data_IF_125761393283
#
_entry.id   IF_125761393283
#
_cell.length_a   1.000
_cell.length_b   1.000
_cell.length_c   1.000
_cell.angle_alpha   90.00
_cell.angle_beta   90.00
_cell.angle_gamma   90.00
#
_symmetry.space_group_name_H-M   'P 1'
#
loop_
_entity.id
_entity.type
_entity.pdbx_description
1 polymer ?
#
# COMPACT_ATOMS: atom_id res chain seq x y z
N UNK A 1 -10.65 5.15 19.19
CA UNK A 1 -9.84 5.40 18.47
C UNK A 1 -8.52 5.14 18.93
N UNK A 2 -7.25 4.36 18.94
CA UNK A 2 -6.62 4.34 19.28
C UNK A 2 -5.64 5.59 19.19
N UNK A 3 -4.68 6.04 20.39
CA UNK A 3 -3.76 7.51 20.28
C UNK A 3 -2.30 7.03 19.22
N UNK A 4 -2.24 8.05 18.47
CA UNK A 4 -1.22 8.07 17.35
C UNK A 4 -0.09 7.53 18.10
N UNK A 5 0.64 8.04 19.11
CA UNK A 5 1.69 7.31 20.21
C UNK A 5 1.62 6.28 20.04
N UNK A 6 0.47 5.54 20.64
CA UNK A 6 0.20 4.19 20.94
C UNK A 6 0.46 3.25 19.56
N UNK A 7 -0.09 4.49 18.45
CA UNK A 7 0.04 3.26 17.15
C UNK A 7 1.02 2.93 16.79
N UNK A 8 1.84 4.09 17.33
CA UNK A 8 3.76 3.75 16.34
C UNK A 8 4.19 3.53 17.53
N UNK A 9 4.28 3.21 18.79
CA UNK A 9 4.92 1.98 19.30
C UNK A 9 4.23 1.14 19.11
N UNK A 10 3.46 0.29 18.99
CA UNK A 10 2.83 -0.48 18.67
C UNK A 10 3.32 -1.44 17.49
N UNK A 11 3.19 -0.60 16.38
CA UNK A 11 4.07 -0.74 14.86
C UNK A 11 5.61 -1.22 15.09
N UNK A 12 6.23 -0.26 15.73
CA UNK A 12 7.48 0.02 16.12
C UNK A 12 7.97 -1.63 16.36
N UNK A 13 7.10 -2.09 17.26
CA UNK A 13 7.39 -3.16 18.13
C UNK A 13 7.61 -4.63 16.69
N UNK A 14 7.23 -4.41 16.38
CA UNK A 14 6.61 -5.85 15.04
C UNK A 14 8.15 -5.89 14.19
N UNK A 15 8.85 -7.08 13.87
CA UNK A 15 9.60 -7.73 12.90
C UNK A 15 8.85 -7.83 11.66
N UNK A 16 9.23 -7.30 10.50
CA UNK A 16 9.39 -7.60 9.19
C UNK A 16 10.06 -7.99 8.23
N UNK A 17 11.49 -8.59 8.96
CA UNK A 17 12.29 -9.02 8.30
C UNK A 17 11.19 -10.87 7.90
N UNK A 18 11.89 -10.84 6.90
CA UNK A 18 11.91 -12.40 6.15
C UNK A 18 10.18 -12.47 5.56
N UNK A 19 9.49 -11.45 5.92
CA UNK A 19 7.94 -11.40 5.19
C UNK A 19 8.03 -10.57 4.05
N UNK A 20 7.38 -11.15 2.84
CA UNK A 20 6.95 -9.89 1.60
C UNK A 20 5.93 -9.04 1.98
N UNK A 21 6.51 -7.63 1.68
CA UNK A 21 5.70 -7.07 1.69
C UNK A 21 3.85 -6.76 1.62
N UNK A 22 3.71 -7.35 0.66
CA UNK A 22 1.82 -7.56 1.12
C UNK A 22 1.74 -8.52 2.11
N UNK A 23 2.80 -9.53 2.48
CA UNK A 23 2.30 -10.62 3.71
C UNK A 23 1.80 -9.95 5.04
N UNK A 24 3.22 -8.94 5.17
CA UNK A 24 3.77 -8.18 6.35
C UNK A 24 2.65 -7.34 6.58
N UNK A 25 1.89 -6.28 5.18
CA UNK A 25 1.03 -5.22 5.39
C UNK A 25 -0.10 -5.83 5.52
N UNK A 26 -0.41 -7.04 5.29
CA UNK A 26 -1.73 -8.13 5.14
C UNK A 26 -1.99 -8.48 7.23
N UNK A 27 -0.82 -9.07 7.80
CA UNK A 27 -0.47 -9.10 8.82
C UNK A 27 -0.85 -7.84 9.70
N UNK A 28 -0.42 -6.79 9.49
CA UNK A 28 -0.97 -5.76 10.08
C UNK A 28 -2.21 -5.18 10.13
N UNK A 29 -2.42 -5.48 9.22
CA UNK A 29 -4.42 -5.05 8.96
C UNK A 29 -5.00 -6.06 9.40
N UNK A 30 -4.87 -7.38 9.54
CA UNK A 30 -5.24 -8.66 10.14
C UNK A 30 -5.52 -8.38 12.05
N UNK A 31 -4.52 -7.41 12.52
CA UNK A 31 -4.33 -7.05 13.70
C UNK A 31 -4.77 -5.87 14.38
N UNK A 32 -4.93 -5.10 13.80
CA UNK A 32 -5.38 -3.84 13.79
C UNK A 32 -6.44 -3.53 12.67
N UNK A 33 -7.73 -4.33 12.42
CA UNK A 33 -8.69 -4.15 11.80
C UNK A 33 -9.53 -2.74 11.94
N UNK A 34 -9.63 -2.58 10.25
CA UNK A 34 -10.24 -0.67 9.86
C UNK A 34 -11.77 -1.03 10.04
N UNK A 35 -12.04 -0.58 10.54
CA UNK A 35 -14.15 -0.13 10.95
C UNK A 35 -14.49 0.69 9.73
N UNK A 36 -15.25 -0.03 8.63
CA UNK A 36 -15.56 0.60 7.50
C UNK A 36 -16.60 2.02 8.26
N UNK A 37 -17.51 2.05 9.59
CA UNK A 37 -18.50 2.90 9.69
C UNK A 37 -17.64 3.80 10.72
N UNK A 38 -16.45 4.09 10.57
CA UNK A 38 -15.98 5.05 11.13
C UNK A 38 -15.70 6.35 10.35
N UNK A 39 -15.80 7.76 10.42
CA UNK A 39 -15.61 8.55 9.17
C UNK A 39 -13.98 8.99 9.15
N UNK A 40 -12.89 8.31 9.89
CA UNK A 40 -11.90 8.00 10.60
C UNK A 40 -11.04 7.27 9.82
N UNK A 41 -11.69 6.37 9.35
CA UNK A 41 -11.29 5.50 8.44
C UNK A 41 -9.75 5.42 7.47
N UNK A 42 -10.35 6.37 6.11
CA UNK A 42 -9.22 6.86 5.46
C UNK A 42 -7.82 7.37 6.34
N UNK A 43 -8.32 8.29 7.25
CA UNK A 43 -6.89 9.23 7.68
C UNK A 43 -5.88 7.51 8.93
N UNK A 44 -6.56 6.55 9.07
CA UNK A 44 -6.29 5.67 10.20
C UNK A 44 -5.46 4.53 9.22
N UNK A 45 -5.86 4.50 7.91
CA UNK A 45 -5.47 3.74 7.12
C UNK A 45 -3.94 4.32 6.39
N UNK A 46 -4.07 5.73 6.20
CA UNK A 46 -3.07 6.45 5.97
C UNK A 46 -1.71 6.74 6.75
N UNK A 47 -2.06 6.67 7.79
CA UNK A 47 -1.70 6.61 9.48
C UNK A 47 -0.92 5.33 9.39
N UNK A 48 -1.33 4.17 9.65
CA UNK A 48 -0.78 2.90 9.53
C UNK A 48 -0.12 2.46 8.39
N UNK A 49 -0.59 3.04 7.05
CA UNK A 49 0.86 2.44 6.36
C UNK A 49 1.69 3.13 6.51
N UNK A 50 1.68 4.71 6.80
CA UNK A 50 3.13 5.85 6.92
C UNK A 50 4.06 5.25 8.00
N UNK A 51 3.38 4.48 9.49
CA UNK A 51 4.02 3.61 10.27
C UNK A 51 4.82 2.61 9.55
N UNK A 52 3.73 1.87 9.31
CA UNK A 52 4.12 0.48 8.85
C UNK A 52 5.73 1.02 7.37
N UNK A 53 5.12 1.69 6.51
CA UNK A 53 6.10 2.23 5.72
C UNK A 53 7.94 2.53 6.36
N UNK A 54 7.78 3.25 7.32
CA UNK A 54 9.24 3.54 7.92
C UNK A 54 9.52 2.14 8.69
N UNK A 55 8.83 1.69 9.07
CA UNK A 55 9.22 0.23 10.03
C UNK A 55 9.62 -1.09 8.98
N UNK A 56 8.94 -0.52 7.86
CA UNK A 56 9.19 -2.27 6.90
C UNK A 56 11.12 -1.86 6.31
N UNK A 57 10.87 -0.24 6.01
CA UNK A 57 12.17 -0.17 5.28
C UNK A 57 13.19 -0.34 6.64
N UNK A 58 13.38 -0.01 7.48
CA UNK A 58 13.95 -0.21 8.37
C UNK A 58 14.36 -1.68 8.97
N UNK A 59 13.30 -2.66 9.33
CA UNK A 59 13.19 -3.89 9.75
C UNK A 59 14.39 -4.72 7.85
N UNK A 60 14.28 -3.98 7.03
CA UNK A 60 14.66 -4.59 5.38
C UNK A 60 15.45 -3.74 4.57
N UNK A 61 16.49 -3.06 5.10
CA UNK A 61 17.30 -2.36 4.50
C UNK A 61 18.05 -2.73 3.12
N UNK A 62 18.45 -3.93 3.02
CA UNK A 62 18.98 -4.44 1.83
C UNK A 62 18.14 -3.86 0.56
N UNK A 63 16.42 -3.75 0.54
CA UNK A 63 16.09 -3.80 -0.31
C UNK A 63 16.12 -2.37 -1.29
N UNK A 64 16.58 -1.56 -0.89
CA UNK A 64 17.32 -0.63 -1.20
C UNK A 64 15.83 0.22 -1.98
N UNK A 65 14.71 -0.06 -1.48
CA UNK A 65 13.79 0.77 -1.39
C UNK A 65 13.16 1.98 -0.40
N UNK A 66 12.88 3.10 -1.08
CA UNK A 66 12.56 4.41 0.02
C UNK A 66 11.51 3.73 1.02
N UNK A 67 11.52 4.90 2.11
CA UNK A 67 10.19 4.59 2.71
C UNK A 67 8.86 5.19 1.76
N UNK A 68 8.59 6.41 1.14
CA UNK A 68 7.88 6.74 0.53
C UNK A 68 7.46 5.84 -1.03
N UNK A 69 8.52 5.17 -1.72
CA UNK A 69 8.23 3.80 -2.58
C UNK A 69 7.49 3.10 -1.56
N UNK A 70 7.89 2.23 -0.97
CA UNK A 70 6.94 1.27 0.53
C UNK A 70 5.99 2.02 0.59
N UNK A 71 5.65 3.25 1.17
CA UNK A 71 3.93 3.84 1.29
C UNK A 71 3.41 3.49 -0.31
N UNK A 72 3.98 3.82 -1.38
CA UNK A 72 3.07 4.21 -2.42
C UNK A 72 2.59 2.75 -3.42
N UNK A 73 3.84 1.74 -2.59
CA UNK A 73 3.56 0.55 -3.28
C UNK A 73 2.09 -0.16 -2.41
N UNK A 74 2.32 -0.07 -1.59
CA UNK A 74 1.17 -0.21 0.03
C UNK A 74 0.22 0.13 -0.74
N UNK A 75 -0.09 1.59 -0.88
CA UNK A 75 -1.37 1.69 -1.49
C UNK A 75 -1.65 0.84 -2.87
N UNK A 76 -0.54 0.96 -3.92
CA UNK A 76 -0.98 0.25 -5.24
C UNK A 76 -1.59 -1.01 -4.83
N UNK A 77 -1.04 -1.74 -4.12
CA UNK A 77 -1.64 -3.08 -3.20
C UNK A 77 -3.14 -3.26 -2.82
N UNK A 78 -3.27 -2.26 -1.81
CA UNK A 78 -4.35 -2.24 -1.17
C UNK A 78 -5.87 -1.77 -2.57
N UNK A 79 -5.24 -0.80 -3.59
CA UNK A 79 -6.33 -0.36 -4.57
C UNK A 79 -5.97 -1.64 -5.76
N UNK A 80 -5.25 -2.64 -6.04
CA UNK A 80 -5.37 -4.00 -6.65
C UNK A 80 -6.12 -4.51 -5.94
N UNK A 81 -6.52 -4.87 -4.97
CA UNK A 81 -7.22 -5.76 -4.07
C UNK A 81 -8.46 -5.21 -4.34
N UNK A 82 -8.68 -3.56 -4.09
CA UNK A 82 -10.28 -3.32 -4.42
C UNK A 82 -10.62 -3.47 -5.54
N UNK A 83 -9.67 -3.55 -6.78
CA UNK A 83 -9.97 -3.58 -8.31
C UNK A 83 -10.36 -5.65 -8.39
N UNK A 84 -9.48 -5.94 -7.89
CA UNK A 84 -9.77 -7.78 -8.73
C UNK A 84 -10.71 -8.28 -7.54
N UNK A 85 -11.29 -7.76 -6.70
CA UNK A 85 -12.24 -8.45 -5.69
C UNK A 85 -13.73 -7.80 -5.47
N UNK A 86 -13.50 -5.91 -6.23
CA UNK A 86 -14.72 -5.60 -6.03
C UNK A 86 -15.99 -5.99 -7.05
N UNK A 87 -17.24 -6.31 -7.15
CA UNK A 87 -18.02 -7.12 -7.85
C UNK A 87 -18.13 -6.17 -9.22
N UNK A 88 -18.17 -4.79 -8.95
CA UNK A 88 -18.68 -4.03 -9.66
C UNK A 88 -17.32 -3.59 -10.73
N UNK A 89 -16.47 -3.90 -10.60
CA UNK A 89 -15.18 -3.58 -11.81
C UNK A 89 -15.35 -4.96 -12.80
N UNK A 90 -15.72 -4.73 -14.12
CA UNK A 90 -15.79 -5.79 -14.71
C UNK A 90 -14.77 -6.33 -15.60
N UNK A 91 -13.86 -5.08 -15.71
CA UNK A 91 -12.85 -5.14 -16.36
C UNK A 91 -11.24 -5.23 -15.14
N UNK A 92 -10.62 -6.33 -14.79
CA UNK A 92 -9.63 -6.55 -13.79
C UNK A 92 -8.76 -5.70 -14.31
N UNK A 93 -7.85 -4.67 -13.62
CA UNK A 93 -6.47 -4.98 -14.04
C UNK A 93 -5.59 -5.91 -13.82
N UNK A 94 -4.78 -6.13 -15.12
CA UNK A 94 -3.87 -7.09 -15.76
C UNK A 94 -2.73 -6.49 -14.90
N UNK A 95 -1.83 -7.86 -14.68
CA UNK A 95 -0.09 -7.70 -14.31
C UNK A 95 0.36 -6.67 -14.88
N UNK A 96 0.40 -6.34 -16.51
CA UNK A 96 0.75 -5.56 -16.69
C UNK A 96 0.53 -4.26 -16.90
N UNK A 97 -0.66 -3.68 -16.59
CA UNK A 97 -1.15 -2.41 -16.23
C UNK A 97 -0.88 -2.45 -15.04
N UNK A 98 -0.81 -3.11 -13.71
CA UNK A 98 -0.23 -2.44 -12.43
C UNK A 98 1.50 -2.39 -12.50
N UNK A 99 1.82 -3.13 -13.22
CA UNK A 99 3.44 -2.65 -13.20
C UNK A 99 3.92 -1.40 -13.74
N UNK A 100 2.53 -1.37 -15.59
CA UNK A 100 2.93 0.09 -15.78
C UNK A 100 2.41 1.14 -14.91
N UNK A 101 1.49 1.10 -14.34
CA UNK A 101 0.65 2.32 -13.53
C UNK A 101 1.89 2.43 -12.03
N UNK A 102 2.35 1.76 -11.87
CA UNK A 102 3.53 1.78 -10.28
C UNK A 102 4.52 1.65 -10.47
N UNK A 103 5.21 1.59 -11.93
CA UNK A 103 6.69 1.80 -12.01
C UNK A 103 6.83 3.87 -12.06
N UNK A 104 5.35 3.89 -12.48
CA UNK A 104 5.68 5.51 -12.59
C UNK A 104 5.98 6.27 -10.94
N UNK A 105 5.62 5.38 -9.88
CA UNK A 105 6.15 5.85 -8.34
C UNK A 105 7.10 5.05 -7.41
N UNK A 106 7.01 3.91 -7.93
CA UNK A 106 8.27 2.74 -7.54
C UNK A 106 9.21 2.82 -8.32
N UNK A 107 10.58 3.73 -8.57
CA UNK A 107 11.23 3.88 -10.01
C UNK A 107 12.53 2.83 -9.08
N UNK A 108 12.85 2.61 -8.33
CA UNK A 108 13.51 1.85 -7.36
C UNK A 108 13.90 0.75 -7.53
N UNK A 109 12.27 -0.03 -8.11
CA UNK A 109 11.95 -1.73 -7.50
C UNK A 109 11.83 -2.01 -9.42
N UNK A 110 12.07 -3.29 -9.11
CA UNK A 110 11.98 -4.08 -10.70
C UNK A 110 10.59 -4.07 -11.19
N UNK A 111 10.79 -4.65 -12.45
CA UNK A 111 9.11 -5.02 -13.05
C UNK A 111 9.24 -6.46 -12.77
N UNK A 112 9.79 -7.15 -12.43
CA UNK A 112 9.76 -8.65 -11.52
C UNK A 112 9.26 -8.42 -9.98
N UNK A 113 10.01 -7.66 -9.31
CA UNK A 113 9.06 -7.54 -8.28
C UNK A 113 8.18 -7.07 -7.75
N UNK A 114 6.99 -5.67 -8.70
CA UNK A 114 5.88 -5.36 -9.02
C UNK A 114 4.98 -6.55 -9.33
N UNK A 115 5.86 -7.60 -10.41
CA UNK A 115 4.83 -8.84 -10.64
C UNK A 115 4.68 -9.70 -9.75
N UNK A 116 5.85 -9.46 -8.78
CA UNK A 116 5.77 -10.79 -7.55
C UNK A 116 4.65 -10.15 -6.34
N UNK A 117 4.43 -8.82 -6.50
CA UNK A 117 3.65 -7.85 -5.58
C UNK A 117 2.08 -8.14 -6.14
N UNK A 118 1.85 -8.37 -7.55
CA UNK A 118 0.85 -8.63 -8.25
C UNK A 118 0.39 -9.83 -8.06
N UNK A 119 0.53 -10.80 -8.01
CA UNK A 119 0.90 -12.25 -8.12
C UNK A 119 0.47 -12.97 -6.74
N UNK A 120 0.95 -12.25 -5.51
CA UNK A 120 0.72 -12.39 -4.29
C UNK A 120 -0.72 -12.01 -3.77
N UNK A 121 -1.04 -10.21 -4.67
CA UNK A 121 -2.32 -9.71 -4.19
C UNK A 121 -3.30 -11.03 -4.93
N UNK A 122 -3.15 -11.20 -6.26
CA UNK A 122 -4.81 -12.26 -7.04
C UNK A 122 -4.18 -13.75 -6.31
N UNK A 123 -3.19 -14.50 -6.26
CA UNK A 123 -3.24 -16.02 -5.25
C UNK A 123 -4.19 -15.32 -3.82
N UNK A 124 -3.12 -14.56 -2.86
CA UNK A 124 -3.08 -14.72 -1.27
C UNK A 124 -4.79 -13.86 -0.88
N UNK A 125 -5.25 -12.78 -2.07
CA UNK A 125 -6.22 -12.39 -1.92
C UNK A 125 -6.22 -10.93 -1.02
N UNK A 126 -7.44 -10.14 -0.59
CA UNK A 126 -7.60 -9.04 -0.02
C UNK A 126 -6.62 -8.40 1.10
N UNK A 127 -5.62 -7.71 0.87
CA UNK A 127 -4.95 -6.68 1.14
C UNK A 127 -5.15 -5.97 2.57
N UNK A 128 -6.45 -5.61 2.50
CA UNK A 128 -6.96 -4.27 3.40
C UNK A 128 -8.61 -4.79 3.57
N UNK A 129 -8.97 -5.33 4.80
CA UNK A 129 -10.50 -5.91 4.76
C UNK A 129 -11.09 -4.56 5.47
N UNK A 130 -11.90 -3.59 4.18
CA UNK A 130 -13.11 -2.65 4.29
C UNK A 130 -13.95 -3.46 3.94
N UNK A 131 -14.96 -3.64 4.87
CA UNK A 131 -16.30 -4.14 4.44
C UNK A 131 -16.53 -3.23 3.41
N UNK A 132 -16.68 -3.22 1.87
CA UNK A 132 -16.59 -3.35 1.04
C UNK A 132 -18.22 -2.39 0.47
N UNK A 133 -18.71 -1.76 1.55
CA UNK A 133 -19.49 -1.05 1.43
C UNK A 133 -19.52 0.50 1.18
N UNK A 134 -18.13 1.02 1.17
CA UNK A 134 -17.51 2.50 0.73
C UNK A 134 -17.49 2.28 -0.66
N UNK A 135 -17.82 3.16 -1.63
CA UNK A 135 -16.17 3.04 -3.35
C UNK A 135 -15.25 2.92 -2.65
N UNK A 136 -14.45 2.00 -3.01
CA UNK A 136 -12.81 2.24 -3.58
C UNK A 136 -12.49 3.71 -3.54
N UNK A 137 -11.35 3.98 -2.92
CA UNK A 137 -10.59 5.13 -3.32
C UNK A 137 -10.60 5.77 -4.93
N UNK A 138 -11.36 6.52 -5.64
CA UNK A 138 -11.29 6.79 -7.06
C UNK A 138 -9.61 6.55 -7.69
N UNK A 139 -9.93 5.80 -8.91
CA UNK A 139 -8.26 6.42 -9.62
C UNK A 139 -7.45 7.27 -10.08
N UNK A 140 -8.61 8.48 -9.48
CA UNK A 140 -8.05 9.75 -10.02
C UNK A 140 -7.52 10.34 -8.36
N UNK A 141 -7.63 9.88 -7.07
CA UNK A 141 -7.58 10.34 -5.89
C UNK A 141 -5.85 9.84 -5.51
N UNK A 142 -5.94 8.37 -6.36
CA UNK A 142 -4.50 7.64 -6.75
C UNK A 142 -3.70 8.41 -7.25
N UNK A 143 -4.03 8.61 -8.66
CA UNK A 143 -2.93 9.36 -9.62
C UNK A 143 -2.69 10.81 -9.03
N UNK A 144 -3.75 11.41 -8.04
CA UNK A 144 -3.25 12.37 -6.82
C UNK A 144 -2.45 12.30 -6.39
N UNK A 145 -2.44 11.62 -5.82
CA UNK A 145 -1.72 11.13 -4.81
C UNK A 145 0.31 10.61 -5.33
N UNK A 146 -0.10 9.97 -6.08
CA UNK A 146 0.85 9.56 -6.90
C UNK A 146 1.62 10.61 -7.47
N UNK A 147 0.97 11.86 -8.21
CA UNK A 147 1.65 12.73 -8.96
C UNK A 147 2.03 13.96 -7.63
N UNK A 148 1.25 13.93 -6.74
CA UNK A 148 1.79 14.95 -5.63
C UNK A 148 2.82 14.61 -4.96
N UNK A 149 3.31 13.03 -4.85
CA UNK A 149 4.73 12.84 -4.46
C UNK A 149 5.75 12.81 -5.38
N UNK A 150 5.76 13.04 -6.53
CA UNK A 150 6.96 12.88 -7.47
C UNK A 150 7.94 13.64 -6.71
N UNK A 151 9.06 13.60 -6.57
CA UNK A 151 10.10 14.40 -6.12
C UNK A 151 10.02 15.80 -7.01
N UNK A 152 10.15 16.73 -6.47
CA UNK A 152 10.48 18.04 -7.20
C UNK A 152 11.37 18.22 -8.59
N UNK A 153 10.86 18.13 -9.70
CA UNK A 153 11.88 18.70 -10.89
C UNK A 153 12.80 19.58 -10.61
N UNK A 154 14.08 19.48 -9.91
CA UNK A 154 14.83 20.89 -9.97
C UNK A 154 14.89 21.08 -11.54
N UNK A 155 14.61 22.58 -11.48
CA UNK A 155 15.07 23.06 -12.89
C UNK A 155 16.97 22.85 -13.13
N UNK A 156 16.32 22.67 -14.52
CA UNK A 156 17.10 22.63 -15.74
C UNK A 156 18.42 24.02 -16.02
N UNK A 157 19.78 23.87 -15.29
CA UNK A 157 20.26 25.11 -15.34
C UNK A 157 19.99 25.69 -16.59
#
# INVERSE_FOLDING_TARGET
>A
MLRPQVLRGLVNLKDFRNYSLPNALRGLFTELPVQSSEPSASAFIHLLVGLFSERFTQCNPDLGITRDEIYLLCFSMIMLSVDLWSPSIKNKMSKREFIRNTRQVATTTSDEFLGNLYDNVYIVGHVVLIDCSGPPFRHSEVKAILVRNQPLSLPAF
#
